data_IF_576786329775
#
_entry.id   IF_576786329775
#
_cell.length_a   1.000
_cell.length_b   1.000
_cell.length_c   1.000
_cell.angle_alpha   90.00
_cell.angle_beta   90.00
_cell.angle_gamma   90.00
#
_symmetry.space_group_name_H-M   'P 1'
#
loop_
_entity.id
_entity.type
_entity.pdbx_description
1 polymer ?
#
# COMPACT_ATOMS: atom_id res chain seq x y z
N UNK A 1 0.16 -5.70 10.02
CA UNK A 1 1.04 -6.65 10.03
C UNK A 1 0.75 -7.93 9.66
N UNK A 2 1.84 -8.64 9.61
CA UNK A 2 2.23 -10.29 8.66
C UNK A 2 0.81 -11.20 9.47
N UNK A 3 0.85 -11.32 10.85
CA UNK A 3 -0.06 -11.96 11.41
C UNK A 3 -2.04 -11.66 11.05
N UNK A 4 -2.20 -10.61 10.99
CA UNK A 4 -3.37 -10.08 9.99
C UNK A 4 -3.44 -10.12 8.83
N UNK A 5 -2.50 -10.33 8.17
CA UNK A 5 -2.55 -11.02 6.49
C UNK A 5 -2.71 -12.45 6.64
N UNK A 6 -2.40 -13.32 7.95
CA UNK A 6 -2.57 -14.56 7.19
C UNK A 6 -3.78 -15.39 6.56
N UNK A 7 -4.56 -14.86 7.31
CA UNK A 7 -6.11 -15.42 6.63
C UNK A 7 -5.66 -15.19 4.82
N UNK A 8 -5.77 -14.12 4.67
CA UNK A 8 -5.74 -13.93 3.16
C UNK A 8 -4.30 -14.71 2.49
N UNK A 9 -3.43 -14.65 3.31
CA UNK A 9 -2.16 -15.62 2.42
C UNK A 9 -2.30 -16.55 2.45
N UNK A 10 -2.86 -17.15 3.17
CA UNK A 10 -3.51 -18.59 3.46
C UNK A 10 -4.64 -18.88 1.97
N UNK A 11 -5.50 -18.29 1.70
CA UNK A 11 -6.38 -18.41 1.07
C UNK A 11 -5.89 -18.40 -0.06
N UNK A 12 -4.57 -17.05 -0.37
CA UNK A 12 -3.98 -17.32 -2.07
C UNK A 12 -3.12 -18.46 -2.06
N UNK A 13 -2.50 -18.88 -0.81
CA UNK A 13 -1.77 -20.13 -0.72
C UNK A 13 -2.56 -21.66 -1.40
N UNK A 14 -3.53 -21.71 -0.66
CA UNK A 14 -4.31 -22.65 -0.68
C UNK A 14 -5.25 -22.77 -1.97
N UNK A 15 -6.11 -21.83 -2.21
CA UNK A 15 -6.65 -21.56 -3.73
C UNK A 15 -5.80 -21.38 -5.03
N UNK A 16 -5.09 -20.39 -5.04
CA UNK A 16 -4.22 -20.21 -6.05
C UNK A 16 -2.67 -20.66 -6.60
N UNK A 17 -2.53 -21.48 -5.68
CA UNK A 17 -0.99 -22.18 -5.35
C UNK A 17 -0.15 -20.87 -5.36
N UNK A 18 -0.25 -20.33 -4.91
CA UNK A 18 0.85 -18.92 -4.81
C UNK A 18 1.80 -19.01 -3.71
N UNK A 19 3.06 -18.86 -3.54
CA UNK A 19 3.97 -18.12 -2.17
C UNK A 19 3.68 -17.26 -2.09
N UNK A 20 3.72 -17.10 -1.03
CA UNK A 20 3.11 -15.77 0.18
C UNK A 20 4.45 -15.34 0.92
N UNK A 21 4.49 -13.83 0.73
CA UNK A 21 5.50 -13.27 1.51
C UNK A 21 4.62 -12.60 2.42
N UNK A 22 4.76 -12.36 3.76
CA UNK A 22 4.24 -11.03 4.38
C UNK A 22 4.73 -10.52 5.04
N UNK A 23 5.77 -9.41 4.85
CA UNK A 23 6.27 -8.45 5.61
C UNK A 23 5.82 -7.94 6.63
N UNK A 24 6.14 -7.74 7.98
CA UNK A 24 6.01 -6.29 8.68
C UNK A 24 6.62 -5.11 8.52
N UNK A 25 5.36 -4.04 8.63
CA UNK A 25 6.28 -3.16 7.79
C UNK A 25 6.66 -2.21 9.21
N UNK A 26 7.86 -1.48 8.92
CA UNK A 26 8.45 -0.30 10.06
C UNK A 26 7.77 0.23 11.15
N UNK A 27 8.11 -0.14 12.43
CA UNK A 27 7.03 0.19 13.62
C UNK A 27 6.10 -0.95 13.87
N UNK A 28 5.90 -1.99 13.44
CA UNK A 28 4.97 -3.25 13.48
C UNK A 28 5.34 -4.12 13.51
N UNK A 29 4.59 -5.38 14.36
CA UNK A 29 5.17 -6.92 14.28
C UNK A 29 6.54 -6.86 14.59
N UNK A 30 7.49 -7.82 14.12
CA UNK A 30 9.04 -7.72 14.70
C UNK A 30 9.85 -6.86 13.96
N UNK A 31 9.61 -6.56 13.27
CA UNK A 31 10.02 -5.18 12.61
C UNK A 31 10.83 -4.02 12.92
N UNK A 32 11.63 -3.43 13.37
CA UNK A 32 12.47 -2.42 13.62
C UNK A 32 11.09 -0.95 13.73
N UNK A 33 11.38 -0.15 14.76
CA UNK A 33 10.64 1.10 14.31
C UNK A 33 9.69 1.57 16.15
N UNK A 34 8.99 2.14 15.85
CA UNK A 34 8.81 3.28 17.14
C UNK A 34 7.57 3.88 16.82
N UNK A 35 7.12 4.14 15.30
CA UNK A 35 5.89 4.62 14.83
C UNK A 35 5.33 4.07 13.50
N UNK A 36 4.44 4.59 12.73
CA UNK A 36 4.03 3.82 11.69
C UNK A 36 4.46 5.31 10.66
N UNK A 37 4.30 5.09 9.73
CA UNK A 37 4.79 5.67 8.81
C UNK A 37 3.88 6.23 7.57
N UNK A 38 2.22 5.23 8.29
CA UNK A 38 1.07 5.87 7.05
C UNK A 38 1.48 5.17 5.49
N UNK A 39 2.38 4.81 5.27
CA UNK A 39 2.57 4.13 4.00
C UNK A 39 3.49 4.76 2.96
N UNK A 40 3.81 5.92 3.35
CA UNK A 40 4.78 6.38 2.36
C UNK A 40 5.97 6.13 2.76
N UNK A 41 6.92 6.03 3.84
CA UNK A 41 8.37 5.47 3.26
C UNK A 41 8.29 3.95 3.46
N UNK A 42 6.72 3.70 4.36
CA UNK A 42 6.73 1.90 4.30
C UNK A 42 6.32 1.78 2.45
N UNK A 43 6.20 2.17 1.41
CA UNK A 43 6.28 2.19 0.25
C UNK A 43 7.95 1.69 -0.37
N UNK A 44 8.68 2.05 0.00
CA UNK A 44 10.49 1.90 0.01
C UNK A 44 10.39 0.95 0.42
N UNK A 45 10.11 0.15 1.58
CA UNK A 45 10.60 -0.69 2.64
C UNK A 45 9.75 -2.09 1.60
N UNK A 46 8.47 -2.21 1.19
CA UNK A 46 7.49 -3.07 0.23
C UNK A 46 8.48 -3.43 -1.20
N UNK A 47 8.82 -1.94 -1.72
CA UNK A 47 9.59 -2.41 -2.73
C UNK A 47 10.90 -2.99 -2.47
N UNK A 48 11.88 -3.14 -1.98
CA UNK A 48 12.92 -4.07 -1.47
C UNK A 48 12.07 -4.84 -1.11
N UNK A 49 11.42 -5.21 -0.10
CA UNK A 49 10.77 -6.97 0.13
C UNK A 49 10.30 -7.38 -1.66
N UNK A 50 9.85 -6.46 -2.23
CA UNK A 50 9.00 -7.06 -3.68
C UNK A 50 10.80 -7.98 -4.48
N UNK A 51 12.01 -7.27 -4.16
CA UNK A 51 12.98 -7.75 -4.95
C UNK A 51 13.89 -9.30 -4.05
N UNK A 52 13.54 -8.95 -2.73
CA UNK A 52 13.66 -10.04 -2.23
C UNK A 52 12.74 -11.35 -1.91
N UNK A 53 11.63 -10.65 -2.80
CA UNK A 53 10.63 -11.96 -2.61
C UNK A 53 11.14 -12.91 -3.94
N UNK A 54 11.52 -11.85 -5.21
CA UNK A 54 11.63 -12.22 -6.76
C UNK A 54 13.60 -13.11 -6.43
N UNK A 55 14.27 -12.69 -5.42
CA UNK A 55 15.30 -13.26 -5.42
C UNK A 55 15.23 -15.16 -4.74
N UNK A 56 13.79 -15.07 -3.99
CA UNK A 56 14.07 -16.00 -2.83
C UNK A 56 13.00 -16.93 -3.71
N UNK A 57 12.22 -16.68 -4.37
CA UNK A 57 11.08 -17.71 -5.11
C UNK A 57 11.15 -17.70 -6.57
N UNK A 58 12.42 -16.85 -7.33
CA UNK A 58 12.61 -17.26 -8.69
C UNK A 58 13.91 -18.12 -8.55
N UNK A 59 14.69 -18.19 -7.64
CA UNK A 59 15.47 -19.21 -7.19
C UNK A 59 15.67 -20.54 -7.35
N UNK A 60 13.99 -21.03 -6.81
CA UNK A 60 13.41 -22.44 -6.96
C UNK A 60 12.56 -23.16 -7.74
N UNK A 61 12.83 -22.50 -9.18
CA UNK A 61 12.16 -22.91 -10.19
C UNK A 61 12.91 -23.18 -11.52
N UNK A 62 14.15 -22.75 -11.42
CA UNK A 62 15.05 -23.15 -12.61
C UNK A 62 16.27 -23.74 -12.57
N UNK A 63 16.47 -24.60 -12.64
CA UNK A 63 18.11 -25.12 -12.76
C UNK A 63 18.86 -24.44 -14.40
N UNK A 64 18.40 -23.45 -14.92
CA UNK A 64 18.49 -22.78 -16.04
C UNK A 64 18.79 -21.14 -15.90
N UNK A 65 20.03 -20.55 -15.84
CA UNK A 65 20.31 -18.85 -15.70
C UNK A 65 19.09 -18.24 -16.44
N UNK A 66 18.35 -18.26 -17.76
CA UNK A 66 17.53 -17.74 -18.19
C UNK A 66 15.94 -17.27 -18.38
N UNK A 67 15.80 -17.69 -17.05
CA UNK A 67 14.13 -17.72 -16.74
C UNK A 67 14.26 -17.20 -15.22
N UNK A 68 14.44 -16.36 -14.41
CA UNK A 68 14.33 -15.91 -12.84
C UNK A 68 13.48 -14.86 -12.48
N UNK A 69 12.43 -15.07 -13.19
CA UNK A 69 11.62 -13.65 -12.64
C UNK A 69 10.53 -14.27 -12.08
N UNK A 70 9.94 -14.16 -10.97
CA UNK A 70 8.89 -14.12 -10.40
C UNK A 70 7.58 -13.36 -11.24
N UNK A 71 6.43 -13.79 -10.75
CA UNK A 71 5.22 -12.77 -11.38
C UNK A 71 4.63 -12.32 -9.86
N UNK A 72 4.44 -11.58 -9.40
CA UNK A 72 3.65 -10.96 -8.09
C UNK A 72 2.67 -10.50 -8.21
N UNK A 73 1.77 -10.56 -7.21
CA UNK A 73 0.98 -9.39 -6.78
C UNK A 73 1.06 -8.88 -5.39
N UNK A 74 0.82 -7.44 -5.38
CA UNK A 74 0.98 -7.14 -3.81
C UNK A 74 -0.03 -6.55 -4.18
N UNK A 75 -0.81 -6.99 -2.28
CA UNK A 75 -2.04 -6.86 -1.66
C UNK A 75 -1.97 -6.27 -0.48
N UNK A 76 -2.94 -5.29 -0.34
CA UNK A 76 -2.87 -4.63 1.25
C UNK A 76 -4.39 -4.51 1.38
N UNK A 77 -4.30 -4.12 2.81
CA UNK A 77 -5.96 -3.84 3.41
C UNK A 77 -5.61 -2.45 4.30
N UNK A 78 -6.38 -1.76 4.55
CA UNK A 78 -6.17 -0.23 5.20
C UNK A 78 -5.32 0.40 4.95
N UNK A 79 -4.12 0.49 5.98
CA UNK A 79 -3.16 1.48 5.44
C UNK A 79 -2.00 0.71 4.86
N UNK A 80 -2.14 -0.79 4.69
CA UNK A 80 -1.35 -1.67 3.79
C UNK A 80 -1.99 -1.34 2.32
N UNK A 81 -3.40 -1.28 2.05
CA UNK A 81 -3.90 -0.95 0.84
C UNK A 81 -3.02 0.49 0.26
N UNK A 82 -3.71 1.50 1.21
CA UNK A 82 -2.34 2.96 0.99
C UNK A 82 -0.86 2.63 0.16
N UNK A 83 -0.40 1.87 1.55
CA UNK A 83 0.68 1.70 0.81
C UNK A 83 1.01 0.94 -0.68
N UNK A 84 0.22 -0.08 -1.01
CA UNK A 84 0.02 -1.12 -2.22
C UNK A 84 -0.09 0.27 -3.35
N UNK A 85 -1.04 1.12 -3.06
CA UNK A 85 -1.52 1.87 -3.74
C UNK A 85 -0.01 3.26 -4.01
N UNK A 86 0.81 3.55 -2.88
CA UNK A 86 1.77 4.63 -3.21
C UNK A 86 3.03 3.68 -4.03
N UNK A 87 3.18 2.32 -3.56
CA UNK A 87 3.90 1.29 -4.21
C UNK A 87 3.64 1.57 -5.53
N UNK A 88 2.71 1.01 -6.48
CA UNK A 88 2.37 1.40 -7.71
C UNK A 88 2.79 2.56 -8.39
N UNK A 89 2.87 3.99 -7.87
CA UNK A 89 3.23 4.70 -8.41
C UNK A 89 4.62 4.77 -8.50
N UNK A 90 5.46 4.42 -7.86
CA UNK A 90 6.97 3.77 -7.95
C UNK A 90 7.28 2.99 -9.04
N UNK A 91 6.54 1.90 -9.09
CA UNK A 91 7.02 0.96 -10.43
C UNK A 91 7.70 1.10 -11.20
N UNK A 92 6.35 2.24 -12.33
CA UNK A 92 7.29 2.44 -13.42
C UNK A 92 7.50 3.43 -14.17
N UNK A 93 7.71 4.73 -12.97
CA UNK A 93 8.32 5.57 -13.26
C UNK A 93 8.80 6.37 -12.19
N UNK A 94 9.26 5.96 -10.93
CA UNK A 94 10.58 5.59 -10.29
C UNK A 94 11.35 5.46 -10.37
N UNK A 95 12.69 5.23 -9.24
CA UNK A 95 13.42 4.81 -9.31
C UNK A 95 13.79 3.45 -9.74
N UNK A 96 12.34 2.78 -9.55
CA UNK A 96 12.49 1.13 -9.40
C UNK A 96 11.49 0.64 -10.53
N UNK A 97 12.45 -0.32 -11.57
CA UNK A 97 12.10 -0.91 -12.23
C UNK A 97 11.99 -2.40 -11.60
N UNK A 98 10.63 -2.65 -11.76
CA UNK A 98 10.52 -3.89 -10.72
C UNK A 98 9.16 -5.03 -12.09
N UNK A 99 10.05 -5.72 -12.94
CA UNK A 99 8.63 -5.79 -14.04
C UNK A 99 8.30 -7.40 -13.58
N UNK A 100 8.74 -7.64 -12.39
CA UNK A 100 7.92 -8.86 -11.85
C UNK A 100 6.38 -8.35 -11.34
N UNK A 101 6.31 -7.54 -10.41
CA UNK A 101 5.05 -7.12 -10.22
C UNK A 101 4.06 -6.82 -11.35
N UNK A 102 3.05 -7.73 -11.38
CA UNK A 102 1.92 -7.71 -12.41
C UNK A 102 0.91 -6.72 -12.38
N UNK A 103 0.25 -6.80 -10.92
CA UNK A 103 -1.10 -6.17 -10.47
C UNK A 103 -0.97 -6.13 -9.22
N UNK A 104 -1.77 -4.91 -8.74
CA UNK A 104 -1.99 -4.85 -7.68
C UNK A 104 -3.49 -4.85 -7.15
N UNK A 105 -3.97 -5.15 -5.52
CA UNK A 105 -4.85 -5.42 -4.80
C UNK A 105 -4.98 -4.10 -3.79
N UNK A 106 -5.69 -3.38 -3.46
CA UNK A 106 -6.11 -2.88 -2.82
C UNK A 106 -7.44 -2.65 -2.04
N UNK A 107 -7.15 -2.69 -0.48
CA UNK A 107 -8.38 -3.19 0.24
C UNK A 107 -9.10 -2.54 1.06
N UNK A 108 -10.27 -1.29 0.66
CA UNK A 108 -10.08 -0.60 1.79
C UNK A 108 -9.37 0.69 2.28
N UNK A 109 -8.62 1.39 1.57
CA UNK A 109 -7.49 2.34 1.01
C UNK A 109 -8.20 3.63 0.96
N UNK A 110 -6.87 4.44 1.66
CA UNK A 110 -7.55 5.84 1.86
C UNK A 110 -6.83 6.94 0.66
N UNK A 111 -7.51 8.06 0.36
CA UNK A 111 -6.86 9.05 -0.81
C UNK A 111 -5.74 9.42 -0.46
N UNK A 112 -5.11 10.15 1.01
CA UNK A 112 -3.94 10.33 1.66
C UNK A 112 -4.20 10.26 2.85
N UNK A 113 -2.74 10.42 3.32
CA UNK A 113 -2.82 10.61 4.88
C UNK A 113 -3.82 12.12 5.39
N UNK A 114 -3.83 13.01 4.70
CA UNK A 114 -4.06 13.62 5.31
C UNK A 114 -5.92 13.99 5.72
N UNK A 115 -6.67 13.44 4.13
CA UNK A 115 -7.74 13.00 3.99
C UNK A 115 -8.22 12.27 5.42
N UNK A 116 -7.21 10.92 5.79
CA UNK A 116 -7.60 10.15 6.77
C UNK A 116 -7.51 10.70 8.16
N UNK A 117 -6.33 11.32 8.51
CA UNK A 117 -6.19 12.05 9.40
C UNK A 117 -7.83 13.08 9.76
N UNK A 118 -7.76 13.98 8.83
CA UNK A 118 -8.60 14.77 8.89
C UNK A 118 -10.29 13.95 9.26
N UNK A 119 -10.28 13.02 8.66
CA UNK A 119 -11.70 12.01 8.57
C UNK A 119 -11.63 11.48 9.70
N UNK A 120 -10.92 10.92 10.72
CA UNK A 120 -10.54 10.38 11.85
C UNK A 120 -10.83 11.20 12.91
N UNK A 121 -9.87 12.70 12.65
CA UNK A 121 -10.36 14.06 13.93
C UNK A 121 -11.37 14.18 13.75
N UNK A 122 -12.24 14.52 13.06
CA UNK A 122 -14.05 14.84 12.66
C UNK A 122 -14.61 13.48 13.66
N UNK A 123 -14.07 12.39 13.15
CA UNK A 123 -15.29 11.23 13.36
C UNK A 123 -15.68 10.60 14.76
N UNK A 124 -14.14 10.85 15.14
CA UNK A 124 -13.90 10.44 17.14
C UNK A 124 -13.83 11.73 18.24
N UNK A 125 -13.53 12.76 17.48
CA UNK A 125 -13.53 13.51 18.56
C UNK A 125 -14.24 14.96 18.12
N UNK A 126 -14.94 14.89 16.85
CA UNK A 126 -15.08 15.91 16.11
C UNK A 126 -14.92 17.48 15.90
N UNK A 127 -13.35 17.40 16.37
CA UNK A 127 -12.43 18.60 15.94
C UNK A 127 -12.50 19.15 14.53
N UNK A 128 -11.98 20.25 14.25
CA UNK A 128 -11.57 20.85 12.53
C UNK A 128 -10.38 20.21 12.76
N UNK A 129 -10.05 20.22 11.60
CA UNK A 129 -8.40 20.15 11.12
C UNK A 129 -7.20 21.18 11.44
N UNK A 130 -7.87 22.28 11.53
CA UNK A 130 -7.02 23.45 12.14
C UNK A 130 -7.59 23.46 13.58
N UNK A 131 -6.51 24.32 14.17
CA UNK A 131 -4.92 24.25 14.38
C UNK A 131 -3.90 22.91 14.55
N UNK A 132 -5.32 21.62 14.80
CA UNK A 132 -4.30 20.76 15.26
C UNK A 132 -3.38 19.74 14.38
N UNK A 133 -4.09 19.32 12.96
CA UNK A 133 -3.74 18.48 12.01
C UNK A 133 -2.22 19.36 11.46
N UNK A 134 -2.59 20.56 11.18
CA UNK A 134 -1.78 21.41 10.77
C UNK A 134 -0.34 21.23 11.64
N UNK A 135 -0.28 21.57 13.11
CA UNK A 135 0.66 21.32 13.82
C UNK A 135 1.66 19.80 13.60
N UNK A 136 0.43 19.12 13.74
CA UNK A 136 1.03 17.49 13.79
C UNK A 136 1.32 16.99 12.33
N UNK A 137 1.36 18.07 11.43
CA UNK A 137 1.90 17.70 10.20
C UNK A 137 3.18 18.36 9.85
N UNK A 138 3.41 19.60 10.33
CA UNK A 138 4.53 20.74 10.79
C UNK A 138 5.58 19.30 11.59
N UNK A 139 5.08 19.14 13.09
CA UNK A 139 5.99 18.13 13.57
C UNK A 139 6.26 17.10 12.36
N UNK A 140 5.51 16.34 12.23
CA UNK A 140 6.03 15.63 11.10
C UNK A 140 6.99 15.51 9.77
N UNK A 141 6.79 16.46 9.51
CA UNK A 141 8.04 17.25 8.72
C UNK A 141 9.46 17.37 9.20
N UNK A 142 9.59 17.72 10.93
CA UNK A 142 10.74 18.51 11.13
C UNK A 142 11.08 16.65 11.90
N UNK A 143 10.77 16.16 12.81
CA UNK A 143 11.27 14.82 13.17
C UNK A 143 11.02 13.59 11.91
N UNK A 144 10.49 13.43 11.07
CA UNK A 144 10.41 12.16 10.27
C UNK A 144 10.94 12.65 8.83
N UNK A 145 10.64 13.55 8.39
CA UNK A 145 11.22 14.31 7.16
C UNK A 145 10.66 13.97 5.85
N UNK A 146 9.01 14.22 6.12
CA UNK A 146 7.77 13.66 5.69
C UNK A 146 6.29 14.44 6.12
N UNK A 147 5.42 14.70 4.81
CA UNK A 147 4.49 15.45 5.78
C UNK A 147 3.23 14.68 4.78
N UNK A 148 2.10 14.79 5.33
CA UNK A 148 0.56 14.35 5.56
C UNK A 148 -0.29 15.00 3.95
N UNK A 149 0.09 15.71 3.33
CA UNK A 149 -0.31 16.10 2.48
C UNK A 149 0.69 15.30 0.98
N UNK A 150 1.92 15.36 1.47
CA UNK A 150 3.02 14.57 0.71
C UNK A 150 2.60 12.94 0.48
N UNK A 151 2.21 12.35 1.32
CA UNK A 151 1.25 11.20 1.34
C UNK A 151 0.07 10.59 1.04
N UNK A 152 -0.02 10.34 -0.69
CA UNK A 152 -0.88 10.68 -1.43
C UNK A 152 -1.15 9.66 -2.17
N UNK A 153 -2.18 8.75 -1.53
CA UNK A 153 -1.90 7.52 -2.78
C UNK A 153 -2.64 7.71 -3.74
N UNK A 154 -4.08 9.03 -4.16
CA UNK A 154 -4.06 9.61 -5.23
C UNK A 154 -3.14 9.94 -6.12
N UNK A 155 -2.37 10.29 -5.73
CA UNK A 155 -1.43 11.33 -6.74
C UNK A 155 -0.11 9.72 -7.17
N UNK A 156 -0.27 8.72 -6.58
CA UNK A 156 0.58 7.59 -6.93
C UNK A 156 -0.50 6.81 -7.59
N UNK A 157 -1.80 6.78 -7.56
CA UNK A 157 -2.21 5.39 -8.26
C UNK A 157 -2.96 6.12 -10.03
N UNK A 158 -2.44 7.65 -10.31
CA UNK A 158 -2.07 7.90 -11.26
C UNK A 158 -1.28 7.72 -12.30
N UNK A 159 -0.11 7.22 -11.97
CA UNK A 159 1.11 7.24 -12.53
C UNK A 159 1.03 5.48 -13.07
N UNK A 160 0.49 4.95 -11.91
CA UNK A 160 0.55 3.40 -12.50
C UNK A 160 -0.46 2.97 -13.74
N UNK A 161 0.00 1.94 -14.77
CA UNK A 161 -0.41 1.25 -15.28
C UNK A 161 -0.95 -0.09 -15.74
N UNK A 162 -0.44 -0.25 -14.35
CA UNK A 162 -0.48 -1.85 -14.23
C UNK A 162 -1.99 -2.15 -13.64
N UNK A 163 -2.39 -3.24 -14.15
CA UNK A 163 -3.62 -4.25 -13.44
C UNK A 163 -4.37 -3.55 -11.83
N UNK A 164 -4.85 -2.68 -11.17
CA UNK A 164 -5.43 -2.72 -10.28
C UNK A 164 -6.86 -3.06 -9.76
N UNK A 165 -7.21 -3.90 -8.70
CA UNK A 165 -8.29 -4.07 -8.30
C UNK A 165 -8.37 -3.14 -7.10
N UNK A 166 -9.55 -2.56 -7.00
CA UNK A 166 -10.09 -1.90 -5.64
C UNK A 166 -11.11 -2.52 -4.97
N UNK A 167 -10.93 -2.61 -3.64
CA UNK A 167 -12.32 -3.19 -3.14
C UNK A 167 -12.40 -2.68 -1.84
N UNK A 168 -14.32 -2.15 -1.40
CA UNK A 168 -13.99 -1.27 -0.36
C UNK A 168 -15.24 -1.96 0.00
N UNK A 169 -15.93 -1.71 1.43
CA UNK A 169 -17.19 -1.72 1.66
C UNK A 169 -18.12 -0.58 2.02
N UNK A 170 -19.02 -0.92 1.45
CA UNK A 170 -19.86 0.36 1.38
C UNK A 170 -20.80 0.61 2.76
N UNK A 171 -19.89 -0.08 3.82
CA UNK A 171 -20.69 0.61 4.81
C UNK A 171 -19.48 1.13 5.85
N UNK A 172 -18.03 1.12 4.83
CA UNK A 172 -16.85 0.78 5.78
C UNK A 172 -17.08 2.94 6.33
N UNK A 173 -16.85 2.50 8.25
CA UNK A 173 -17.03 3.70 8.68
C UNK A 173 -15.31 4.63 9.39
N UNK A 174 -14.80 3.90 8.97
CA UNK A 174 -12.86 4.06 9.39
C UNK A 174 -12.12 4.18 8.36
N UNK A 175 -12.41 3.86 7.29
CA UNK A 175 -12.19 4.44 5.43
C UNK A 175 -13.40 4.69 5.01
N UNK A 176 -13.70 5.53 5.23
CA UNK A 176 -15.11 5.86 4.36
C UNK A 176 -14.99 5.67 3.13
N UNK A 177 -15.89 4.96 2.56
CA UNK A 177 -16.23 4.64 1.12
C UNK A 177 -16.33 5.07 0.03
N UNK A 178 -16.17 6.62 0.46
CA UNK A 178 -16.19 7.57 -0.87
C UNK A 178 -14.66 7.95 -1.17
N UNK A 179 -13.84 7.26 -0.42
CA UNK A 179 -12.53 7.49 -0.89
C UNK A 179 -11.88 6.85 -1.85
N UNK A 180 -12.63 5.42 -1.91
CA UNK A 180 -12.58 4.62 -3.26
C UNK A 180 -12.34 5.09 -4.54
N UNK A 181 -13.66 6.06 -4.45
CA UNK A 181 -14.16 6.35 -6.20
C UNK A 181 -12.95 7.66 -6.77
N UNK A 182 -12.47 8.15 -6.08
CA UNK A 182 -11.80 9.09 -6.45
C UNK A 182 -10.40 8.67 -6.93
N UNK A 183 -9.92 7.71 -6.09
CA UNK A 183 -8.62 6.89 -6.28
C UNK A 183 -9.10 5.77 -7.83
N UNK A 184 -10.49 5.43 -7.63
CA UNK A 184 -10.68 4.36 -8.98
C UNK A 184 -10.43 5.69 -10.17
N UNK A 185 -11.28 6.46 -10.17
CA UNK A 185 -11.19 7.49 -11.82
C UNK A 185 -9.60 7.87 -11.71
N UNK A 186 -8.99 8.01 -10.93
CA UNK A 186 -7.98 8.56 -11.31
C UNK A 186 -6.90 7.51 -11.51
N UNK A 187 -6.93 6.37 -11.41
CA UNK A 187 -6.15 5.29 -12.09
C UNK A 187 -6.53 5.11 -13.36
N UNK A 188 -5.08 4.86 -14.32
CA UNK A 188 -5.81 4.54 -15.54
C UNK A 188 -5.97 3.29 -15.60
N UNK A 189 -6.81 2.66 -16.80
CA UNK A 189 -6.45 1.56 -16.82
C UNK A 189 -5.42 0.22 -17.44
N UNK A 190 -5.66 -0.87 -17.09
CA UNK A 190 -6.93 -1.86 -16.76
C UNK A 190 -7.34 -1.57 -14.64
N UNK A 191 -8.81 -1.59 -14.69
CA UNK A 191 -8.96 -1.44 -13.06
C UNK A 191 -10.15 -1.70 -12.80
N UNK A 192 -10.53 -2.50 -11.89
CA UNK A 192 -12.14 -2.85 -11.25
C UNK A 192 -12.50 -2.33 -10.26
N UNK A 193 -13.68 -2.24 -9.71
CA UNK A 193 -13.90 -1.84 -8.29
C UNK A 193 -14.93 -2.72 -8.10
N UNK A 194 -14.86 -3.31 -6.70
CA UNK A 194 -15.79 -4.36 -6.34
C UNK A 194 -16.52 -3.62 -4.60
#
# INVERSE_FOLDING_TARGET
>A
NAVRMLMIGYLYNKEMDFNILLPDLYGHGMSEGNHAQMGWKDRLDVLQWTETADELFGRRHTDSVASRSTEMVVHGISMGAATTMMVSGEVEHGQYQQPFIKCFVEDCGYTSVWDEFRGELKAQFNLPAFPLLHTANWLCRQEYGWDFLEASALEQVKKCTLPMLFIHGDADTFVPTWMVYPLYEAKPEPKELW
#
